data_IF_681575933023
#
_entry.id   IF_681575933023
#
_cell.length_a   1.000
_cell.length_b   1.000
_cell.length_c   1.000
_cell.angle_alpha   90.00
_cell.angle_beta   90.00
_cell.angle_gamma   90.00
#
_symmetry.space_group_name_H-M   'P 1'
#
loop_
_entity.id
_entity.type
_entity.pdbx_description
1 polymer ?
#
# COMPACT_ATOMS: atom_id res chain seq x y z
N UNK A 1 12.49 -60.24 -26.83
CA UNK A 1 11.87 -58.80 -27.22
C UNK A 1 10.52 -58.55 -26.73
N UNK A 2 9.81 -58.96 -26.70
CA UNK A 2 9.03 -58.04 -26.66
C UNK A 2 8.14 -57.97 -24.81
N UNK A 3 9.10 -58.39 -24.04
CA UNK A 3 9.32 -58.69 -22.44
C UNK A 3 9.62 -57.35 -22.06
N UNK A 4 11.25 -57.62 -22.82
CA UNK A 4 12.04 -56.51 -22.47
C UNK A 4 11.74 -54.91 -22.56
N UNK A 5 11.12 -54.97 -23.60
CA UNK A 5 10.07 -53.53 -24.02
C UNK A 5 9.18 -53.26 -23.14
N UNK A 6 7.81 -54.18 -22.82
CA UNK A 6 7.17 -54.24 -21.32
C UNK A 6 7.80 -53.36 -19.99
N UNK A 7 9.15 -54.30 -20.15
CA UNK A 7 9.44 -53.77 -18.57
C UNK A 7 10.12 -51.93 -19.21
N UNK A 8 10.95 -52.10 -20.25
CA UNK A 8 10.92 -50.48 -20.38
C UNK A 8 10.08 -49.65 -20.41
N UNK A 9 8.33 -49.88 -20.97
CA UNK A 9 7.27 -49.29 -20.62
C UNK A 9 7.11 -48.95 -19.22
N UNK A 10 6.97 -49.85 -18.59
CA UNK A 10 6.46 -49.70 -16.98
C UNK A 10 7.89 -48.94 -16.08
N UNK A 11 8.93 -49.15 -16.07
CA UNK A 11 10.19 -48.48 -15.56
C UNK A 11 9.64 -46.71 -16.12
N UNK A 12 9.48 -47.20 -17.42
CA UNK A 12 9.30 -45.14 -18.15
C UNK A 12 8.16 -44.42 -17.48
N UNK A 13 7.16 -44.89 -17.00
CA UNK A 13 5.77 -44.86 -16.24
C UNK A 13 5.99 -44.69 -14.60
N UNK A 14 6.77 -45.61 -14.57
CA UNK A 14 6.87 -45.46 -12.84
C UNK A 14 7.71 -43.73 -12.64
N UNK A 15 8.42 -43.36 -13.45
CA UNK A 15 9.24 -42.30 -13.18
C UNK A 15 8.21 -41.10 -13.86
N UNK A 16 7.50 -41.08 -14.54
CA UNK A 16 6.63 -40.45 -14.74
C UNK A 16 6.10 -39.69 -13.46
N UNK A 17 5.55 -40.74 -12.68
CA UNK A 17 4.51 -40.87 -11.66
C UNK A 17 5.26 -40.19 -9.93
N UNK A 18 6.51 -39.75 -10.39
CA UNK A 18 7.14 -39.14 -9.19
C UNK A 18 7.61 -38.07 -8.75
N UNK A 19 7.02 -37.59 -10.37
CA UNK A 19 7.04 -35.98 -10.44
C UNK A 19 6.41 -35.00 -9.83
N UNK A 20 5.13 -35.21 -9.09
CA UNK A 20 3.95 -34.00 -8.67
C UNK A 20 4.62 -33.29 -7.68
N UNK A 21 5.77 -33.68 -6.59
CA UNK A 21 5.96 -32.75 -5.52
C UNK A 21 6.57 -31.67 -6.07
N UNK A 22 6.65 -30.60 -6.67
CA UNK A 22 7.30 -29.50 -6.60
C UNK A 22 5.97 -28.50 -7.50
N UNK A 23 4.93 -29.03 -7.33
CA UNK A 23 4.38 -27.70 -8.00
C UNK A 23 2.89 -27.25 -6.85
N UNK A 24 3.18 -27.71 -5.32
CA UNK A 24 2.86 -26.70 -4.74
C UNK A 24 3.47 -26.22 -3.49
N UNK A 25 4.41 -24.98 -4.34
CA UNK A 25 4.58 -24.14 -3.71
C UNK A 25 3.73 -22.90 -3.64
N UNK A 26 3.13 -23.12 -2.24
CA UNK A 26 2.63 -22.22 -1.40
C UNK A 26 4.00 -20.62 -1.01
N UNK A 27 3.37 -19.51 -1.84
CA UNK A 27 4.38 -18.80 -1.58
C UNK A 27 4.32 -18.23 -0.08
N UNK A 28 5.44 -18.97 0.49
CA UNK A 28 5.23 -18.56 2.04
C UNK A 28 5.95 -17.30 2.27
N UNK A 29 6.24 -16.28 1.21
CA UNK A 29 7.76 -15.30 1.23
C UNK A 29 6.35 -14.63 0.82
N UNK A 30 4.94 -14.81 0.28
CA UNK A 30 4.48 -13.63 -0.50
C UNK A 30 3.43 -13.49 0.06
N UNK A 31 2.93 -12.37 0.95
CA UNK A 31 1.42 -11.80 1.12
C UNK A 31 0.93 -12.05 0.68
N UNK A 32 0.11 -13.14 0.20
CA UNK A 32 -0.95 -13.52 -0.57
C UNK A 32 -2.16 -13.26 0.22
N UNK A 33 -2.88 -12.08 -0.85
CA UNK A 33 -4.80 -10.76 -0.04
C UNK A 33 -5.49 -12.80 0.48
N UNK A 34 -5.06 -14.09 0.52
CA UNK A 34 -5.67 -15.13 0.67
C UNK A 34 -5.34 -14.99 2.34
N UNK A 35 -4.08 -15.33 2.27
CA UNK A 35 -3.34 -15.43 3.97
C UNK A 35 -3.31 -14.09 4.84
N UNK A 36 -2.93 -12.73 4.18
CA UNK A 36 -3.29 -11.49 4.88
C UNK A 36 -4.82 -11.60 5.63
N UNK A 37 -4.94 -10.15 6.80
CA UNK A 37 -6.36 -10.49 7.39
C UNK A 37 -6.68 -11.54 8.17
N UNK A 38 -5.77 -12.83 8.59
CA UNK A 38 -6.52 -13.97 9.16
C UNK A 38 -6.56 -13.34 10.54
N UNK A 39 -5.16 -12.96 11.24
CA UNK A 39 -4.83 -12.16 12.73
C UNK A 39 -5.10 -10.83 13.24
N UNK A 40 -5.21 -10.60 14.16
CA UNK A 40 -4.67 -9.01 14.40
C UNK A 40 -3.11 -8.56 14.28
N UNK A 41 -2.37 -9.44 14.31
CA UNK A 41 -0.89 -9.19 13.92
C UNK A 41 -1.15 -8.84 12.30
N UNK A 42 -1.60 -9.64 11.39
CA UNK A 42 -1.73 -8.57 10.71
C UNK A 42 -2.04 -7.41 9.79
N UNK A 43 -3.18 -6.83 10.94
CA UNK A 43 -4.01 -5.91 10.53
C UNK A 43 -2.92 -4.89 11.44
N UNK A 44 -2.27 -5.29 12.54
CA UNK A 44 -1.29 -4.68 13.41
C UNK A 44 -0.19 -3.93 12.04
N UNK A 45 0.57 -5.40 11.32
CA UNK A 45 1.93 -5.11 10.35
C UNK A 45 1.48 -4.21 8.93
N UNK A 46 -0.20 -4.61 8.48
CA UNK A 46 -0.57 -3.46 7.48
C UNK A 46 -0.42 -1.96 8.12
N UNK A 47 -1.41 -2.00 9.23
CA UNK A 47 -1.12 -0.60 9.73
C UNK A 47 0.15 0.15 10.00
N UNK A 48 0.94 -0.53 10.41
CA UNK A 48 2.28 0.05 10.55
C UNK A 48 2.95 0.89 9.67
N UNK A 49 2.86 0.94 8.44
CA UNK A 49 2.71 1.63 7.17
C UNK A 49 2.51 3.14 7.16
N UNK A 50 0.93 3.06 7.92
CA UNK A 50 0.69 4.48 7.88
C UNK A 50 1.30 5.93 8.38
N UNK A 51 2.07 4.84 9.51
CA UNK A 51 2.77 6.06 10.82
C UNK A 51 4.18 6.28 9.19
N UNK A 52 4.19 6.49 8.24
CA UNK A 52 5.45 6.87 7.50
C UNK A 52 4.51 7.94 6.79
N UNK A 53 3.69 8.26 6.80
CA UNK A 53 2.92 9.12 6.10
C UNK A 53 2.66 10.65 6.53
N UNK A 54 2.82 10.76 7.72
CA UNK A 54 2.82 12.05 8.21
C UNK A 54 4.13 12.54 7.80
N UNK A 55 4.00 14.38 7.88
CA UNK A 55 4.81 15.06 6.61
C UNK A 55 6.07 15.04 8.25
N UNK A 56 7.56 14.94 7.67
CA UNK A 56 8.32 15.15 8.72
C UNK A 56 8.68 16.70 8.83
N UNK A 57 8.25 17.23 10.10
CA UNK A 57 8.78 18.77 10.67
C UNK A 57 9.70 19.36 10.09
N UNK A 58 10.98 18.85 9.89
CA UNK A 58 12.13 19.26 9.35
C UNK A 58 11.45 20.05 8.16
N UNK A 59 11.50 19.27 7.25
CA UNK A 59 10.79 19.30 5.79
C UNK A 59 9.32 20.07 5.83
N UNK A 60 8.49 20.24 6.35
CA UNK A 60 7.37 21.59 6.44
C UNK A 60 7.94 22.91 6.23
N UNK A 61 9.07 23.06 6.60
CA UNK A 61 9.54 24.53 6.95
C UNK A 61 9.86 25.55 5.13
N UNK A 62 10.57 24.67 4.42
CA UNK A 62 11.15 25.54 3.39
C UNK A 62 10.86 24.05 1.97
N UNK A 63 10.32 23.50 2.24
CA UNK A 63 10.22 22.27 1.06
C UNK A 63 8.65 21.96 1.37
N UNK A 64 8.11 21.58 -0.32
CA UNK A 64 7.06 21.08 -0.32
C UNK A 64 5.78 21.95 -0.31
N UNK A 65 4.62 21.22 -0.64
CA UNK A 65 3.23 22.04 -1.03
C UNK A 65 2.77 22.81 0.12
N UNK A 66 3.53 22.57 1.13
CA UNK A 66 2.65 23.12 2.85
C UNK A 66 3.88 24.16 3.26
N UNK A 67 4.43 24.28 2.16
CA UNK A 67 5.79 25.50 3.17
C UNK A 67 5.03 27.20 2.59
N UNK A 68 5.91 28.02 3.75
CA UNK A 68 5.46 29.12 3.41
C UNK A 68 5.87 29.80 2.44
N UNK A 69 6.98 28.76 1.71
CA UNK A 69 7.07 29.39 -0.26
C UNK A 69 5.89 29.96 -0.72
N UNK A 70 4.90 28.97 -0.44
CA UNK A 70 3.41 29.40 -1.34
C UNK A 70 2.62 30.66 -0.58
N UNK A 71 3.29 31.28 0.34
CA UNK A 71 2.77 32.78 0.75
C UNK A 71 3.76 34.19 0.38
N UNK A 72 3.16 35.14 0.93
CA UNK A 72 4.61 36.04 0.88
C UNK A 72 5.53 36.50 1.79
N UNK A 73 5.21 35.27 3.08
CA UNK A 73 6.33 35.20 4.01
C UNK A 73 7.17 34.86 3.91
N UNK A 74 7.65 33.91 3.20
CA UNK A 74 9.24 33.87 2.58
C UNK A 74 9.22 33.66 1.13
N UNK A 75 9.87 34.70 0.46
CA UNK A 75 10.67 34.11 -0.15
C UNK A 75 12.06 33.78 -1.13
N UNK A 76 11.94 33.02 -1.70
CA UNK A 76 13.06 32.70 -2.80
C UNK A 76 13.77 33.62 -4.01
N UNK A 77 14.66 33.31 -4.08
CA UNK A 77 15.47 33.96 -5.15
C UNK A 77 14.63 33.96 -6.87
N UNK A 78 13.65 32.88 -6.50
CA UNK A 78 12.85 32.63 -7.65
C UNK A 78 11.32 33.08 -7.11
N UNK A 79 10.59 33.38 -8.22
CA UNK A 79 8.78 34.03 -7.73
C UNK A 79 8.08 32.81 -7.76
N UNK A 80 7.78 32.02 -7.03
CA UNK A 80 6.23 30.88 -6.57
C UNK A 80 5.18 31.50 -7.35
N UNK A 81 5.01 30.43 -8.51
CA UNK A 81 3.88 30.68 -9.36
C UNK A 81 2.94 31.32 -8.58
N UNK A 82 2.46 30.09 -7.18
CA UNK A 82 1.51 30.30 -6.42
C UNK A 82 1.03 31.62 -5.76
N UNK A 83 2.28 32.38 -5.30
CA UNK A 83 1.85 33.41 -4.61
C UNK A 83 1.51 34.89 -6.20
N UNK A 84 2.44 33.77 -6.96
CA UNK A 84 1.80 35.20 -8.39
C UNK A 84 0.35 35.42 -8.84
N UNK A 85 -0.31 34.21 -8.70
CA UNK A 85 -1.49 33.51 -8.92
C UNK A 85 -1.56 33.38 -10.59
N UNK A 86 -0.02 32.96 -10.83
CA UNK A 86 -0.14 32.19 -12.08
C UNK A 86 -0.68 30.89 -13.04
N UNK A 87 -0.48 30.36 -11.40
CA UNK A 87 -0.45 28.69 -11.54
C UNK A 87 -1.61 28.13 -11.86
N UNK A 88 -1.27 27.16 -12.95
CA UNK A 88 -2.24 26.33 -14.07
C UNK A 88 -2.24 24.95 -13.30
N UNK A 89 -3.75 24.40 -13.78
CA UNK A 89 -3.56 23.24 -13.39
C UNK A 89 -2.97 22.06 -13.88
N UNK A 90 -2.21 21.51 -13.39
CA UNK A 90 -0.86 20.38 -13.95
C UNK A 90 -1.82 19.61 -14.62
N UNK A 91 -1.30 18.48 -15.79
CA UNK A 91 -1.80 17.19 -15.86
C UNK A 91 -2.00 16.37 -14.96
N UNK A 92 -0.91 16.79 -14.25
CA UNK A 92 -0.47 15.40 -13.08
C UNK A 92 0.23 15.91 -12.22
N UNK A 93 -0.47 15.71 -10.75
CA UNK A 93 -0.02 15.74 -9.51
C UNK A 93 0.60 14.81 -8.80
N UNK A 94 1.75 14.77 -8.46
CA UNK A 94 2.04 13.36 -7.15
C UNK A 94 1.84 13.86 -5.94
N UNK A 95 1.10 14.73 -5.57
CA UNK A 95 0.38 15.10 -4.15
C UNK A 95 -0.71 14.63 -4.25
N UNK A 96 -1.56 14.88 -5.39
CA UNK A 96 -2.73 14.70 -5.46
C UNK A 96 -2.82 12.82 -5.96
N UNK A 97 -2.18 12.35 -6.34
CA UNK A 97 -2.31 10.76 -6.26
C UNK A 97 -1.56 9.98 -5.74
N UNK A 98 -0.70 10.55 -4.82
CA UNK A 98 -0.05 9.90 -3.40
C UNK A 98 -1.15 9.96 -2.49
N UNK A 99 -1.50 10.91 -2.54
CA UNK A 99 -2.53 10.89 -1.14
C UNK A 99 -3.96 10.26 -1.43
N UNK A 100 -4.27 9.67 -2.84
CA UNK A 100 -5.18 8.77 -3.08
C UNK A 100 -4.80 7.49 -3.46
N UNK A 101 -3.25 7.11 -3.07
CA UNK A 101 -2.74 5.78 -3.02
C UNK A 101 -2.80 5.09 -1.31
N UNK A 102 -2.37 6.61 -0.58
CA UNK A 102 -2.51 6.47 0.50
C UNK A 102 -3.88 5.98 0.87
N UNK A 103 -4.89 6.93 0.88
CA UNK A 103 -6.38 6.70 0.77
C UNK A 103 -6.48 5.39 0.87
N UNK A 104 -6.39 4.89 -0.45
CA UNK A 104 -6.84 3.34 -0.88
C UNK A 104 -6.24 2.45 -0.29
N UNK A 105 -4.84 2.53 0.42
CA UNK A 105 -4.22 1.67 1.69
C UNK A 105 -4.94 1.19 2.75
N UNK A 106 -5.73 2.70 3.39
CA UNK A 106 -6.38 2.82 4.51
C UNK A 106 -7.51 1.73 3.87
N UNK A 107 -8.34 2.34 3.05
CA UNK A 107 -9.85 1.63 2.80
C UNK A 107 -9.42 -0.17 2.42
N UNK A 108 -8.83 -0.30 2.02
CA UNK A 108 -7.94 -1.74 1.99
C UNK A 108 -8.31 -2.12 3.66
N UNK A 109 -7.94 -1.69 4.36
CA UNK A 109 -7.59 -2.39 5.81
C UNK A 109 -9.07 -2.39 6.34
N UNK A 110 -10.26 -1.61 6.02
CA UNK A 110 -11.38 -1.13 6.53
C UNK A 110 -11.81 -2.17 6.03
N UNK A 111 -12.12 -2.14 4.62
CA UNK A 111 -12.74 -3.66 4.27
C UNK A 111 -12.60 -4.78 4.48
N UNK A 112 -11.41 -5.03 4.80
CA UNK A 112 -11.05 -6.11 5.44
C UNK A 112 -11.26 -6.48 6.55
N UNK A 113 -11.30 -5.71 7.29
CA UNK A 113 -12.05 -5.41 8.69
C UNK A 113 -13.67 -5.39 9.17
N UNK A 114 -14.17 -5.39 7.88
CA UNK A 114 -15.51 -5.39 8.14
C UNK A 114 -16.45 -6.97 8.14
N UNK A 115 -15.18 -7.99 7.71
CA UNK A 115 -15.41 -9.13 7.92
C UNK A 115 -14.38 -10.10 8.67
N UNK A 116 -13.94 -9.66 9.66
CA UNK A 116 -13.06 -9.94 10.60
C UNK A 116 -14.21 -10.76 11.64
N UNK A 117 -13.99 -11.52 11.83
CA UNK A 117 -15.02 -12.28 13.29
C UNK A 117 -15.11 -11.22 14.61
N UNK A 118 -14.03 -10.38 14.49
CA UNK A 118 -14.44 -10.03 16.05
C UNK A 118 -13.61 -8.52 15.88
N UNK A 119 -14.14 -7.53 15.78
CA UNK A 119 -13.74 -6.03 15.29
C UNK A 119 -12.97 -5.65 16.96
N UNK A 120 -13.45 -6.28 18.11
CA UNK A 120 -12.55 -5.64 19.20
C UNK A 120 -11.34 -5.90 18.87
N UNK A 121 -10.98 -6.75 18.79
CA UNK A 121 -8.89 -7.23 18.28
C UNK A 121 -8.69 -6.65 17.43
N UNK A 122 -9.17 -5.75 16.58
CA UNK A 122 -8.76 -5.02 15.58
C UNK A 122 -8.85 -3.48 15.48
N UNK A 123 -9.91 -3.24 16.56
CA UNK A 123 -10.70 -2.23 16.53
C UNK A 123 -9.56 -0.73 16.76
N UNK A 124 -8.58 -0.66 17.24
CA UNK A 124 -7.19 -0.41 17.03
C UNK A 124 -6.97 0.10 16.14
N UNK A 125 -6.54 -0.83 14.83
CA UNK A 125 -6.00 -0.80 13.40
C UNK A 125 -7.12 -0.32 12.94
N UNK A 126 -8.36 -0.01 13.28
CA UNK A 126 -9.21 0.27 11.74
C UNK A 126 -9.76 1.43 12.85
N UNK A 127 -9.21 2.19 13.91
CA UNK A 127 -8.69 3.46 14.09
C UNK A 127 -8.01 4.33 13.43
N UNK A 128 -6.49 3.93 13.49
CA UNK A 128 -5.42 3.95 13.15
C UNK A 128 -5.48 4.38 11.29
N UNK A 129 -6.39 3.47 10.68
CA UNK A 129 -6.44 3.43 9.53
C UNK A 129 -7.43 4.64 9.41
N UNK A 130 -8.78 4.89 9.63
CA UNK A 130 -9.78 5.79 9.87
C UNK A 130 -8.63 7.26 10.18
N UNK A 131 -8.47 7.76 11.13
CA UNK A 131 -7.57 8.38 11.65
C UNK A 131 -6.55 8.92 10.19
N UNK A 132 -5.72 8.08 9.76
CA UNK A 132 -4.53 8.15 8.72
C UNK A 132 -5.54 8.93 7.08
N UNK A 133 -6.95 7.82 7.32
CA UNK A 133 -7.46 8.24 5.64
C UNK A 133 -8.25 9.69 5.83
N UNK A 134 -8.57 10.22 6.96
CA UNK A 134 -9.06 11.46 7.51
C UNK A 134 -7.42 12.43 7.07
N UNK A 135 -6.53 12.34 7.63
CA UNK A 135 -5.39 13.23 7.58
C UNK A 135 -5.03 13.31 6.50
N UNK A 136 -5.15 12.33 5.29
CA UNK A 136 -4.89 12.56 3.88
C UNK A 136 -5.91 13.24 3.08
N UNK A 137 -7.00 13.05 3.42
CA UNK A 137 -7.88 13.61 3.15
C UNK A 137 -8.05 15.79 3.39
N UNK A 138 -7.20 15.54 4.67
CA UNK A 138 -7.33 17.06 5.25
C UNK A 138 -6.03 17.54 4.26
N UNK A 139 -5.21 16.80 4.15
CA UNK A 139 -3.78 17.32 3.22
C UNK A 139 -4.40 17.74 1.90
N UNK A 140 -5.20 16.56 1.40
CA UNK A 140 -5.60 17.05 -0.10
C UNK A 140 -6.90 18.47 -0.13
N UNK A 141 -7.64 18.70 1.01
CA UNK A 141 -8.34 19.95 0.92
C UNK A 141 -7.45 20.98 1.36
N UNK A 142 -6.08 20.96 1.68
CA UNK A 142 -5.16 22.12 2.17
C UNK A 142 -4.46 22.34 0.67
N UNK A 143 -4.53 21.57 0.00
CA UNK A 143 -3.50 21.52 -1.29
C UNK A 143 -4.97 22.38 -2.29
N UNK A 144 -5.65 21.19 -2.67
CA UNK A 144 -6.18 21.50 -3.61
C UNK A 144 -8.14 21.96 -3.13
N UNK A 145 -8.54 22.60 -2.13
CA UNK A 145 -9.62 23.19 -1.60
C UNK A 145 -10.80 22.60 -1.51
#
# INVERSE_FOLDING_TARGET
>A
MKIINIIKAILLLSVVITLPSCLDLDPKAQLADANLWQTPNDYKLYANQFYEWPRDFAAALFDGPHSDTRSDLITSSDYNEYSKGVNTIPVSDGNYTGAYTKIRYANILLQNAENYANLNDIARYVAEAKFFRAYEYFDLLQLFG
#
